data_IF_298905969714
#
_entry.id   IF_298905969714
#
_cell.length_a   1.000
_cell.length_b   1.000
_cell.length_c   1.000
_cell.angle_alpha   90.00
_cell.angle_beta   90.00
_cell.angle_gamma   90.00
#
_symmetry.space_group_name_H-M   'P 1'
#
loop_
_entity.id
_entity.type
_entity.pdbx_description
1 polymer ?
#
# COMPACT_ATOMS: atom_id res chain seq x y z
N UNK A 1 -21.79 -25.02 -6.93
CA UNK A 1 -21.13 -24.24 -7.74
C UNK A 1 -20.54 -25.36 -8.73
N UNK A 2 -20.88 -24.94 -9.82
CA UNK A 2 -20.23 -25.72 -11.30
C UNK A 2 -18.15 -25.59 -10.64
N UNK A 3 -17.73 -27.24 -10.76
CA UNK A 3 -16.34 -27.35 -11.06
C UNK A 3 -15.56 -26.16 -11.44
N UNK A 4 -14.52 -25.69 -11.33
CA UNK A 4 -13.79 -24.10 -12.37
C UNK A 4 -13.44 -25.31 -13.50
N UNK A 5 -13.60 -24.55 -14.48
CA UNK A 5 -13.68 -24.98 -15.73
C UNK A 5 -11.94 -24.42 -16.32
N UNK A 6 -11.39 -25.16 -15.54
CA UNK A 6 -9.61 -24.79 -15.84
C UNK A 6 -9.04 -25.62 -17.24
N UNK A 7 -9.72 -26.16 -18.39
CA UNK A 7 -9.73 -26.32 -19.17
C UNK A 7 -9.04 -26.16 -20.42
N UNK A 8 -8.60 -25.09 -20.63
CA UNK A 8 -8.23 -24.74 -22.49
C UNK A 8 -6.76 -23.70 -21.98
N UNK A 9 -5.65 -24.67 -21.68
CA UNK A 9 -4.21 -24.34 -22.02
C UNK A 9 -4.26 -23.55 -23.62
N UNK A 10 -4.70 -22.26 -23.63
CA UNK A 10 -4.10 -21.39 -25.23
C UNK A 10 -3.21 -20.28 -24.81
N UNK A 11 -2.90 -19.58 -26.75
CA UNK A 11 -2.11 -18.54 -26.12
C UNK A 11 -3.18 -17.49 -25.60
N UNK A 12 -3.07 -16.66 -25.06
CA UNK A 12 -3.91 -15.09 -24.45
C UNK A 12 -3.38 -14.61 -26.20
N UNK A 13 -5.06 -14.76 -26.59
CA UNK A 13 -5.80 -13.89 -27.62
C UNK A 13 -5.60 -12.19 -28.07
N UNK A 14 -4.93 -11.79 -26.77
CA UNK A 14 -5.24 -10.36 -26.70
C UNK A 14 -3.01 -9.65 -26.52
N UNK A 15 -3.58 -8.57 -27.29
CA UNK A 15 -2.16 -8.51 -27.26
C UNK A 15 -1.94 -7.36 -26.65
N UNK A 16 -1.10 -7.07 -24.88
CA UNK A 16 -1.21 -6.60 -24.30
C UNK A 16 -0.06 -5.37 -24.47
N UNK A 17 0.01 -4.08 -23.90
CA UNK A 17 0.91 -2.84 -23.82
C UNK A 17 2.43 -4.05 -23.11
N UNK A 18 3.43 -3.13 -24.20
CA UNK A 18 4.52 -3.76 -23.63
C UNK A 18 5.48 -3.62 -22.35
N UNK A 19 5.63 -4.18 -21.06
CA UNK A 19 5.94 -4.48 -20.07
C UNK A 19 4.43 -4.75 -19.15
N UNK A 20 3.26 -4.83 -19.75
CA UNK A 20 1.97 -4.95 -19.02
C UNK A 20 1.72 -6.67 -18.93
N UNK A 21 1.45 -7.24 -17.86
CA UNK A 21 1.12 -8.09 -17.62
C UNK A 21 -0.70 -8.60 -17.82
N UNK A 22 -1.10 -9.94 -17.82
CA UNK A 22 -1.85 -9.28 -17.58
C UNK A 22 -2.84 -10.28 -16.30
N UNK A 23 -3.90 -9.53 -16.16
CA UNK A 23 -4.32 -10.16 -14.92
C UNK A 23 -4.67 -11.70 -14.65
N UNK A 24 -4.26 -11.78 -13.18
CA UNK A 24 -4.42 -13.29 -12.77
C UNK A 24 -5.62 -13.86 -13.14
N UNK A 25 -6.44 -12.80 -13.35
CA UNK A 25 -8.33 -14.34 -13.25
C UNK A 25 -8.46 -13.75 -15.17
N UNK A 26 -7.44 -13.09 -16.11
CA UNK A 26 -8.26 -12.87 -17.51
C UNK A 26 -7.57 -14.29 -18.13
N UNK A 27 -8.80 -14.86 -18.40
CA UNK A 27 -8.57 -16.23 -19.01
C UNK A 27 -7.58 -16.33 -20.60
N UNK A 28 -6.67 -17.23 -20.74
CA UNK A 28 -6.14 -17.23 -21.88
C UNK A 28 -6.84 -17.14 -23.45
N UNK A 29 -8.01 -17.90 -23.49
CA UNK A 29 -8.95 -17.77 -24.29
C UNK A 29 -9.93 -16.85 -24.54
N UNK A 30 -9.81 -15.38 -23.76
CA UNK A 30 -10.29 -14.38 -23.75
C UNK A 30 -10.15 -13.64 -24.86
N UNK A 31 -11.24 -12.73 -25.48
CA UNK A 31 -11.06 -12.18 -26.46
C UNK A 31 -10.88 -10.40 -26.22
N UNK A 32 -10.87 -9.88 -27.26
CA UNK A 32 -10.77 -8.36 -26.94
C UNK A 32 -11.59 -7.76 -26.59
N UNK A 33 -12.97 -8.44 -26.55
CA UNK A 33 -14.15 -7.38 -25.81
C UNK A 33 -14.06 -7.89 -24.45
N UNK A 34 -14.15 -9.32 -24.34
CA UNK A 34 -14.01 -9.83 -22.73
C UNK A 34 -13.13 -9.09 -22.09
N UNK A 35 -11.85 -8.92 -22.86
CA UNK A 35 -10.53 -7.84 -21.48
C UNK A 35 -10.77 -6.80 -21.20
N UNK A 36 -11.63 -6.07 -22.54
CA UNK A 36 -12.07 -4.77 -21.92
C UNK A 36 -13.20 -4.30 -21.00
N UNK A 37 -14.33 -5.61 -21.31
CA UNK A 37 -14.95 -5.42 -19.86
C UNK A 37 -14.22 -6.07 -18.61
N UNK A 38 -13.35 -6.63 -18.64
CA UNK A 38 -12.53 -7.35 -17.44
C UNK A 38 -11.30 -6.06 -16.75
N UNK A 39 -11.47 -4.89 -18.05
CA UNK A 39 -10.68 -3.76 -17.64
C UNK A 39 -11.51 -2.76 -16.95
N UNK A 40 -12.72 -2.63 -17.46
CA UNK A 40 -14.01 -1.97 -16.56
C UNK A 40 -14.87 -2.07 -15.32
N UNK A 41 -14.67 -3.50 -15.39
CA UNK A 41 -15.47 -4.33 -14.49
C UNK A 41 -14.63 -4.46 -12.77
N UNK A 42 -13.05 -4.04 -13.41
CA UNK A 42 -11.84 -3.74 -12.11
C UNK A 42 -11.54 -3.86 -11.11
N UNK A 43 -12.29 -4.15 -9.97
CA UNK A 43 -12.22 -3.66 -8.78
C UNK A 43 -11.27 -3.79 -7.78
N UNK A 44 -10.05 -2.96 -7.43
CA UNK A 44 -9.00 -3.07 -6.44
C UNK A 44 -9.62 -2.97 -4.96
N UNK A 45 -9.55 -3.35 -3.99
CA UNK A 45 -10.09 -2.84 -2.59
C UNK A 45 -8.77 -2.46 -1.96
N UNK A 46 -7.42 -2.90 -1.91
CA UNK A 46 -6.44 -2.47 -1.36
C UNK A 46 -5.06 -2.93 -2.34
N UNK A 47 -4.09 -1.95 -1.85
CA UNK A 47 -3.13 -2.02 -2.73
C UNK A 47 -1.72 -2.14 -1.72
N UNK A 48 -0.41 -2.20 -2.23
CA UNK A 48 0.59 -2.43 -1.59
C UNK A 48 0.51 -0.93 -0.58
N UNK A 49 1.49 -1.50 0.40
CA UNK A 49 1.45 -0.33 1.39
C UNK A 49 0.25 0.35 2.20
N UNK A 50 -0.93 -0.19 2.08
CA UNK A 50 -2.27 0.35 2.60
C UNK A 50 -1.90 0.23 4.03
N UNK A 51 -2.56 0.95 4.93
CA UNK A 51 -2.72 0.70 6.19
C UNK A 51 -4.18 0.18 6.67
N UNK A 52 -3.57 -1.28 6.96
CA UNK A 52 -4.87 -1.89 7.91
C UNK A 52 -4.59 -2.26 8.91
N UNK A 53 -5.92 -1.60 9.93
CA UNK A 53 -5.85 -2.21 11.42
C UNK A 53 -7.09 -2.66 12.08
N UNK A 54 -7.17 -3.50 12.90
CA UNK A 54 -8.21 -3.78 13.68
C UNK A 54 -8.42 -2.36 14.76
N UNK A 55 -9.07 -2.94 15.95
CA UNK A 55 -9.37 -2.14 17.43
C UNK A 55 -8.72 -1.59 17.85
N UNK A 56 -7.10 -2.44 17.83
CA UNK A 56 -5.84 -2.32 18.83
C UNK A 56 -4.42 -1.74 18.11
N UNK A 57 -3.39 -0.82 18.64
CA UNK A 57 -2.71 -0.90 17.69
C UNK A 57 -1.47 -1.78 17.22
N UNK A 58 -1.54 -2.76 18.08
CA UNK A 58 -0.65 -4.55 17.90
C UNK A 58 -1.72 -5.06 16.27
N UNK A 59 -2.36 -4.36 16.20
CA UNK A 59 -3.39 -5.36 15.23
C UNK A 59 -3.21 -4.64 13.58
N UNK A 60 -2.18 -3.65 13.73
CA UNK A 60 -2.05 -2.71 12.49
C UNK A 60 -1.03 -3.38 11.60
N UNK A 61 -0.92 -3.58 10.80
CA UNK A 61 -0.23 -4.02 9.47
C UNK A 61 -0.06 -3.12 7.90
N UNK A 62 0.98 -3.17 7.51
CA UNK A 62 1.02 -3.00 6.02
C UNK A 62 0.07 -3.87 4.99
N UNK A 63 -0.81 -4.01 4.22
CA UNK A 63 -1.05 -4.47 3.19
C UNK A 63 0.08 -4.81 2.40
N UNK A 64 0.68 -5.74 1.96
CA UNK A 64 1.61 -6.59 0.95
C UNK A 64 1.45 -7.09 -0.08
N UNK A 65 0.45 -6.35 -1.11
CA UNK A 65 -0.20 -7.02 -1.95
C UNK A 65 -1.31 -6.06 -2.38
N UNK A 66 -1.93 -6.85 -3.19
CA UNK A 66 -3.00 -6.17 -4.66
C UNK A 66 -3.84 -6.99 -4.40
N UNK A 67 -5.35 -6.59 -3.53
CA UNK A 67 -6.78 -7.35 -3.37
C UNK A 67 -7.45 -7.16 -4.50
N UNK A 68 -7.66 -8.18 -5.38
CA UNK A 68 -8.60 -7.44 -6.58
C UNK A 68 -10.04 -8.43 -6.29
N UNK A 69 -10.94 -7.63 -6.11
CA UNK A 69 -12.56 -8.37 -5.88
C UNK A 69 -12.72 -8.86 -6.95
N UNK A 70 -13.03 -10.43 -6.72
CA UNK A 70 -13.62 -11.64 -7.31
C UNK A 70 -14.26 -12.37 -6.93
N UNK A 71 -15.16 -12.70 -7.81
CA UNK A 71 -16.28 -13.80 -6.94
C UNK A 71 -15.62 -14.95 -6.58
N UNK A 72 -15.75 -16.09 -5.54
CA UNK A 72 -15.54 -16.72 -5.23
C UNK A 72 -15.76 -18.17 -6.23
N UNK A 73 -15.01 -19.42 -6.52
CA UNK A 73 -14.81 -20.10 -7.89
C UNK A 73 -14.49 -18.98 -9.11
N UNK A 74 -13.92 -18.01 -8.99
CA UNK A 74 -13.00 -17.29 -10.13
C UNK A 74 -11.74 -17.87 -10.65
N UNK A 75 -11.55 -18.34 -11.45
CA UNK A 75 -9.79 -19.15 -11.98
C UNK A 75 -9.22 -17.90 -11.95
N UNK A 76 -8.46 -18.84 -11.44
CA UNK A 76 -6.58 -17.86 -11.52
C UNK A 76 -5.51 -18.47 -12.34
N UNK A 77 -4.57 -17.64 -13.14
CA UNK A 77 -3.88 -18.21 -14.37
C UNK A 77 -2.59 -18.14 -13.51
N UNK A 78 -1.54 -18.26 -13.99
CA UNK A 78 -0.14 -17.68 -14.22
C UNK A 78 0.23 -16.73 -14.96
N UNK A 79 0.69 -15.55 -14.15
CA UNK A 79 1.16 -14.06 -14.98
C UNK A 79 1.92 -14.68 -16.34
N UNK A 80 3.11 -15.28 -15.50
CA UNK A 80 3.87 -15.44 -15.98
C UNK A 80 4.93 -17.07 -16.11
N UNK A 81 5.56 -17.38 -16.73
CA UNK A 81 5.86 -18.93 -16.26
C UNK A 81 6.59 -18.95 -15.08
N UNK A 82 6.90 -19.77 -14.36
CA UNK A 82 7.35 -20.49 -13.56
C UNK A 82 7.32 -21.28 -12.83
N UNK A 83 7.82 -21.66 -11.75
CA UNK A 83 7.83 -23.91 -10.93
C UNK A 83 7.48 -22.95 -9.63
N UNK A 84 6.48 -24.21 -9.50
CA UNK A 84 5.35 -23.77 -8.09
C UNK A 84 7.00 -24.12 -7.04
N UNK A 85 7.02 -23.21 -6.07
CA UNK A 85 7.63 -23.34 -4.64
C UNK A 85 7.09 -24.38 -3.75
N UNK A 86 5.81 -23.64 -3.67
CA UNK A 86 4.99 -23.67 -2.29
C UNK A 86 3.28 -23.30 -2.70
N UNK A 87 2.71 -24.91 -1.96
CA UNK A 87 1.37 -24.21 -1.68
C UNK A 87 0.99 -24.59 -0.11
N UNK A 88 0.44 -23.36 0.60
CA UNK A 88 0.48 -23.15 1.93
C UNK A 88 -0.83 -22.82 2.05
N UNK A 89 -1.15 -22.62 3.22
CA UNK A 89 -2.37 -22.28 3.46
C UNK A 89 -2.87 -22.77 5.41
N UNK A 90 -3.17 -22.38 6.49
CA UNK A 90 -4.23 -22.41 7.03
C UNK A 90 -5.30 -23.03 7.30
N UNK A 91 -6.05 -22.89 6.45
CA UNK A 91 -7.59 -23.44 6.18
C UNK A 91 -7.95 -23.36 5.02
N UNK A 92 -9.01 -23.99 4.29
CA UNK A 92 -9.71 -23.71 2.99
C UNK A 92 -10.33 -22.71 2.53
N UNK A 93 -10.10 -21.74 2.76
CA UNK A 93 -9.86 -19.94 2.43
C UNK A 93 -8.89 -19.38 2.30
N UNK A 94 -7.45 -19.87 2.91
CA UNK A 94 -6.17 -19.25 2.92
C UNK A 94 -5.23 -19.53 2.44
N UNK A 95 -5.56 -20.45 1.37
CA UNK A 95 -4.38 -21.03 0.70
C UNK A 95 -3.68 -20.04 -0.53
N UNK A 96 -2.23 -20.01 -0.27
CA UNK A 96 -1.96 -19.30 -0.95
C UNK A 96 -0.36 -20.49 -2.15
N UNK A 97 -0.22 -19.90 -3.68
CA UNK A 97 0.95 -20.79 -4.14
C UNK A 97 1.61 -19.66 -4.53
N UNK A 98 2.80 -19.95 -4.77
CA UNK A 98 3.87 -19.43 -4.65
C UNK A 98 4.87 -19.74 -6.26
N UNK A 99 4.70 -19.06 -7.31
CA UNK A 99 5.30 -19.36 -8.73
C UNK A 99 6.56 -18.52 -8.83
N UNK A 100 7.74 -18.85 -8.76
CA UNK A 100 9.11 -18.40 -8.64
C UNK A 100 9.55 -18.23 -10.35
N UNK A 101 9.77 -16.93 -10.65
CA UNK A 101 9.88 -16.75 -12.19
C UNK A 101 11.08 -17.51 -12.86
N UNK A 102 10.86 -18.20 -13.91
CA UNK A 102 12.01 -18.95 -14.50
C UNK A 102 12.96 -17.93 -14.80
N UNK A 103 12.61 -17.13 -15.73
CA UNK A 103 13.93 -16.18 -15.92
C UNK A 103 14.51 -15.25 -15.20
N UNK A 104 13.90 -15.24 -13.75
CA UNK A 104 14.24 -14.44 -12.64
C UNK A 104 14.22 -15.62 -11.53
N UNK A 105 15.27 -16.55 -11.24
CA UNK A 105 15.21 -16.95 -9.83
C UNK A 105 15.31 -16.38 -9.09
N UNK A 106 14.76 -16.75 -7.35
CA UNK A 106 14.53 -15.74 -6.18
C UNK A 106 13.50 -14.80 -6.76
N UNK A 107 12.56 -14.47 -7.36
CA UNK A 107 12.03 -13.92 -7.47
C UNK A 107 10.00 -14.73 -7.70
N UNK A 108 8.91 -13.70 -7.06
CA UNK A 108 7.76 -14.67 -7.62
C UNK A 108 6.93 -14.26 -7.00
N UNK A 109 5.84 -14.54 -8.28
CA UNK A 109 4.09 -14.17 -8.14
C UNK A 109 3.70 -14.77 -6.87
N UNK A 110 2.97 -14.54 -5.67
CA UNK A 110 1.82 -15.22 -5.11
C UNK A 110 0.26 -15.11 -5.04
N UNK A 111 0.19 -16.05 -4.97
CA UNK A 111 -1.44 -15.71 -5.05
C UNK A 111 -2.80 -16.65 -3.73
N UNK A 112 -2.90 -15.20 -3.38
CA UNK A 112 -3.26 -15.49 -1.95
C UNK A 112 -4.81 -15.95 -1.94
N UNK A 113 -5.59 -16.65 -1.33
CA UNK A 113 -6.94 -16.97 -1.28
C UNK A 113 -7.69 -17.31 -2.80
N UNK A 114 -6.70 -18.51 -2.79
CA UNK A 114 -6.90 -19.72 -3.93
C UNK A 114 -7.15 -20.78 -3.29
N UNK A 115 -8.39 -21.35 -3.68
CA UNK A 115 -8.06 -23.27 -3.96
C UNK A 115 -7.09 -23.63 -4.88
N UNK A 116 -6.17 -24.26 -4.72
CA UNK A 116 -5.39 -24.87 -5.97
C UNK A 116 -5.89 -25.79 -6.40
N UNK A 117 -5.56 -25.69 -7.96
CA UNK A 117 -5.86 -26.83 -8.78
C UNK A 117 -5.61 -28.21 -8.69
N UNK A 118 -6.85 -29.23 -8.98
CA UNK A 118 -6.86 -30.48 -8.45
C UNK A 118 -5.17 -31.07 -9.47
N UNK A 119 -4.46 -31.32 -8.19
CA UNK A 119 -3.02 -31.80 -9.20
C UNK A 119 -1.75 -31.16 -9.59
N UNK A 120 -2.06 -29.80 -8.98
CA UNK A 120 -0.97 -28.58 -8.89
C UNK A 120 0.30 -29.21 -7.75
N UNK A 121 0.94 -29.28 -8.23
CA UNK A 121 2.33 -29.71 -7.28
C UNK A 121 3.26 -28.46 -7.22
N UNK A 122 3.84 -29.17 -5.98
CA UNK A 122 5.34 -27.99 -5.51
C UNK A 122 6.14 -28.53 -6.25
N UNK A 123 7.06 -28.26 -7.40
CA UNK A 123 8.06 -28.21 -8.71
C UNK A 123 7.35 -28.50 -9.98
N UNK A 124 6.61 -28.49 -10.04
CA UNK A 124 5.53 -28.24 -11.20
C UNK A 124 5.96 -27.14 -11.93
N UNK A 125 6.37 -27.08 -13.42
CA UNK A 125 6.92 -25.96 -14.65
C UNK A 125 5.67 -25.43 -14.77
N UNK A 126 5.08 -24.51 -14.99
CA UNK A 126 3.94 -24.17 -15.77
C UNK A 126 4.56 -22.91 -16.57
N UNK A 127 3.33 -22.85 -17.84
CA UNK A 127 3.36 -21.52 -18.96
C UNK A 127 2.94 -20.79 -18.55
N UNK A 128 2.56 -19.20 -18.82
CA UNK A 128 2.12 -18.79 -18.61
C UNK A 128 0.43 -18.65 -19.18
N UNK A 129 -0.35 -18.36 -17.98
CA UNK A 129 -1.88 -18.64 -18.94
C UNK A 129 -2.39 -20.05 -18.00
N UNK A 130 -1.06 -21.03 -17.81
CA UNK A 130 -1.88 -21.79 -16.82
C UNK A 130 -2.46 -21.88 -15.54
N UNK A 131 -3.74 -22.81 -15.43
CA UNK A 131 -4.39 -22.14 -14.28
C UNK A 131 -3.75 -23.28 -13.09
N UNK A 132 -4.47 -22.21 -11.76
CA UNK A 132 -3.50 -22.19 -10.37
C UNK A 132 -4.40 -22.32 -9.38
N UNK A 133 -5.76 -22.63 -10.00
CA UNK A 133 -6.48 -23.06 -9.00
C UNK A 133 -8.04 -21.56 -9.54
N UNK A 134 -8.36 -21.45 -8.42
CA UNK A 134 -10.21 -20.77 -8.38
C UNK A 134 -9.96 -19.61 -6.82
N UNK A 135 -10.40 -18.68 -7.29
CA UNK A 135 -10.77 -17.83 -5.80
C UNK A 135 -11.86 -18.82 -4.47
N UNK A 136 -10.91 -18.42 -3.28
CA UNK A 136 -11.62 -19.01 -2.38
C UNK A 136 -11.49 -18.35 -1.32
N UNK A 137 -12.60 -17.56 -0.70
CA UNK A 137 -11.94 -16.71 0.74
C UNK A 137 -13.11 -16.79 1.51
N UNK A 138 -13.23 -16.67 2.51
CA UNK A 138 -14.34 -15.63 3.61
C UNK A 138 -14.73 -14.62 3.53
N UNK A 139 -15.39 -13.53 3.73
CA UNK A 139 -15.81 -12.49 3.94
C UNK A 139 -15.76 -11.49 2.42
N UNK A 140 -15.42 -10.91 2.28
CA UNK A 140 -15.37 -9.91 0.50
C UNK A 140 -14.15 -10.87 -0.41
N UNK A 141 -15.35 -11.35 -1.46
CA UNK A 141 -14.06 -12.62 -1.97
C UNK A 141 -13.42 -11.59 -3.01
N UNK A 142 -11.81 -12.05 -2.86
CA UNK A 142 -11.00 -10.95 -3.62
C UNK A 142 -9.65 -12.18 -3.85
N UNK A 143 -8.66 -12.23 -4.95
CA UNK A 143 -7.76 -12.60 -4.77
C UNK A 143 -6.65 -11.45 -4.32
N UNK A 144 -5.52 -12.20 -3.47
CA UNK A 144 -4.56 -11.19 -2.85
C UNK A 144 -3.38 -11.86 -3.83
N UNK A 145 -2.85 -10.83 -4.50
CA UNK A 145 -2.16 -10.82 -5.30
C UNK A 145 -0.54 -10.51 -4.75
N UNK A 146 0.62 -10.56 -4.40
CA UNK A 146 2.02 -10.18 -4.18
C UNK A 146 3.21 -10.59 -5.29
N UNK A 147 3.79 -9.77 -5.03
CA UNK A 147 5.05 -9.59 -5.97
C UNK A 147 5.69 -9.62 -5.02
N UNK A 148 7.06 -10.96 -4.86
CA UNK A 148 7.78 -10.83 -3.77
C UNK A 148 9.43 -11.47 -4.27
N UNK A 149 10.31 -11.23 -3.70
CA UNK A 149 11.77 -11.70 -3.90
C UNK A 149 12.37 -12.45 -2.38
N UNK A 150 12.75 -13.71 -2.64
CA UNK A 150 13.67 -13.91 -1.17
C UNK A 150 15.00 -13.73 -0.82
N UNK A 151 14.95 -13.64 -0.03
CA UNK A 151 16.22 -12.88 0.78
C UNK A 151 17.41 -13.80 0.57
N UNK A 152 18.78 -13.70 0.77
CA UNK A 152 20.11 -14.44 -0.14
C UNK A 152 19.93 -15.62 1.47
N UNK A 153 19.98 -16.63 1.06
CA UNK A 153 19.65 -17.93 1.71
C UNK A 153 18.33 -18.57 2.47
N UNK A 154 17.08 -17.69 2.23
CA UNK A 154 16.18 -17.62 2.59
C UNK A 154 15.25 -19.17 1.52
N UNK A 155 13.98 -19.39 2.49
CA UNK A 155 13.20 -20.55 1.55
C UNK A 155 11.87 -19.72 1.36
N UNK A 156 11.10 -20.01 0.21
CA UNK A 156 10.04 -19.53 -0.01
C UNK A 156 8.75 -20.41 0.80
N UNK A 157 8.78 -21.39 1.75
CA UNK A 157 8.09 -21.82 2.75
C UNK A 157 8.26 -20.79 4.37
N UNK A 158 8.96 -19.54 4.08
CA UNK A 158 9.20 -19.09 5.69
C UNK A 158 8.38 -17.60 4.82
N UNK A 159 7.80 -17.14 5.37
CA UNK A 159 6.95 -15.51 5.02
C UNK A 159 8.34 -14.34 6.13
N UNK A 160 9.09 -14.79 6.38
CA UNK A 160 10.19 -14.08 7.39
C UNK A 160 11.18 -13.67 6.21
N UNK A 161 11.24 -15.00 5.35
CA UNK A 161 12.78 -15.05 4.29
C UNK A 161 12.39 -14.23 3.24
N UNK A 162 11.38 -13.20 2.67
CA UNK A 162 11.39 -12.89 2.03
C UNK A 162 11.06 -11.28 1.66
N UNK A 163 11.08 -10.63 0.99
CA UNK A 163 10.46 -9.54 1.25
C UNK A 163 9.37 -9.27 0.24
N UNK A 164 8.49 -8.39 0.68
CA UNK A 164 7.15 -7.72 -0.94
C UNK A 164 8.02 -6.64 -1.19
N UNK A 165 7.13 -6.04 -2.80
CA UNK A 165 7.18 -4.95 -3.08
C UNK A 165 5.95 -4.46 -3.69
N UNK A 166 5.83 -3.15 -4.12
CA UNK A 166 4.25 -2.99 -5.28
C UNK A 166 4.09 -3.86 -6.52
N UNK A 167 3.19 -4.26 -6.42
CA UNK A 167 2.68 -5.16 -7.66
C UNK A 167 2.26 -4.38 -8.43
N UNK A 168 1.65 -2.89 -8.32
CA UNK A 168 0.93 -1.98 -8.64
C UNK A 168 1.35 -1.44 -10.34
N UNK A 169 3.10 -1.42 -10.12
CA UNK A 169 3.61 -0.61 -11.47
C UNK A 169 3.27 -1.82 -12.98
N UNK A 170 3.37 -3.49 -12.62
CA UNK A 170 3.36 -4.16 -13.66
C UNK A 170 1.93 -4.66 -14.29
N UNK A 171 0.66 -3.31 -13.98
CA UNK A 171 -0.54 -3.24 -14.20
C UNK A 171 -0.55 -2.31 -14.75
N UNK A 172 -1.95 -1.92 -15.65
CA UNK A 172 -1.72 -0.51 -16.26
C UNK A 172 -3.57 -0.78 -16.12
N UNK A 173 -4.37 0.17 -15.35
CA UNK A 173 -5.67 0.59 -15.18
C UNK A 173 -5.38 1.55 -15.29
N UNK A 174 -7.21 1.86 -15.60
CA UNK A 174 -7.47 3.78 -15.71
C UNK A 174 -7.65 4.36 -14.90
N UNK A 175 -6.59 5.52 -14.28
CA UNK A 175 -7.14 6.07 -12.99
C UNK A 175 -6.81 7.45 -13.38
N UNK A 176 -7.70 8.20 -13.07
CA UNK A 176 -7.82 9.93 -13.18
C UNK A 176 -8.69 10.80 -12.00
N UNK A 177 -8.36 9.92 -10.97
CA UNK A 177 -8.59 10.68 -9.94
C UNK A 177 -7.73 10.81 -8.84
N UNK A 178 -7.07 12.33 -8.69
CA UNK A 178 -6.03 12.33 -7.65
C UNK A 178 -6.46 11.43 -6.49
N UNK A 179 -5.12 11.20 -5.44
CA UNK A 179 -5.59 11.30 -3.91
C UNK A 179 -6.31 12.59 -3.42
N UNK A 180 -6.46 12.26 -2.09
CA UNK A 180 -7.54 13.52 -1.53
C UNK A 180 -6.54 13.44 -0.27
N UNK A 181 -6.00 14.80 0.11
CA UNK A 181 -5.54 15.38 1.56
C UNK A 181 -6.15 16.10 2.16
N UNK A 182 -6.27 15.49 3.56
CA UNK A 182 -7.50 16.51 4.65
C UNK A 182 -6.92 17.40 5.20
N UNK A 183 -7.46 18.93 5.27
CA UNK A 183 -7.06 19.69 6.17
C UNK A 183 -7.94 19.87 7.44
N UNK A 184 -7.90 20.61 8.30
CA UNK A 184 -6.16 21.02 8.70
C UNK A 184 -5.55 19.20 8.63
N UNK A 185 -4.27 20.24 8.97
CA UNK A 185 -3.30 18.72 9.19
C UNK A 185 -3.25 18.30 10.70
N UNK A 186 -2.52 17.27 11.39
CA UNK A 186 -2.39 17.67 12.61
C UNK A 186 -1.28 17.67 13.55
N UNK A 187 -0.96 17.73 14.63
CA UNK A 187 0.26 17.76 14.94
C UNK A 187 0.26 17.20 16.29
N UNK A 188 1.01 16.36 16.50
CA UNK A 188 1.59 15.69 17.67
C UNK A 188 2.84 15.96 18.43
N UNK A 189 2.91 16.02 19.72
CA UNK A 189 4.49 15.76 20.19
C UNK A 189 5.31 14.24 19.62
N UNK A 190 6.36 14.29 18.94
CA UNK A 190 6.91 13.16 18.45
C UNK A 190 7.24 11.96 19.56
N UNK A 191 6.38 11.04 18.77
CA UNK A 191 6.45 10.10 19.21
C UNK A 191 5.29 9.36 20.85
N UNK A 192 4.22 10.50 20.77
CA UNK A 192 3.08 10.48 21.48
C UNK A 192 1.79 10.85 20.91
N UNK A 193 0.96 10.31 21.98
CA UNK A 193 -0.65 10.28 21.28
C UNK A 193 -1.31 11.72 21.89
N UNK A 194 -0.35 12.68 22.27
CA UNK A 194 -0.27 13.94 22.78
C UNK A 194 -0.47 14.86 21.65
N UNK A 195 -1.94 15.75 20.96
CA UNK A 195 -1.87 16.18 20.36
C UNK A 195 -1.68 17.30 20.42
N UNK A 196 -0.73 18.45 20.01
CA UNK A 196 -1.08 20.02 20.06
C UNK A 196 -2.42 20.53 19.86
N UNK A 197 -2.95 21.37 20.86
CA UNK A 197 -4.85 21.95 20.94
C UNK A 197 -4.71 23.00 19.78
N UNK A 198 -5.60 22.97 19.21
CA UNK A 198 -5.90 24.10 18.46
C UNK A 198 -7.01 25.01 18.42
N UNK A 199 -6.34 26.48 18.57
CA UNK A 199 -7.29 27.60 18.89
C UNK A 199 -7.34 27.91 17.27
N UNK A 200 -7.09 28.33 16.89
CA UNK A 200 -7.23 29.46 15.57
C UNK A 200 -6.13 28.86 14.51
N UNK A 201 -4.93 29.08 15.25
CA UNK A 201 -3.70 28.02 14.62
C UNK A 201 -3.37 27.07 15.34
N UNK A 202 -3.08 26.11 15.20
CA UNK A 202 -2.00 25.06 16.07
C UNK A 202 -0.57 25.82 16.45
N UNK A 203 -0.59 25.83 17.53
CA UNK A 203 1.50 26.37 18.03
C UNK A 203 1.90 24.93 18.53
N UNK A 204 2.74 24.71 18.13
CA UNK A 204 3.83 23.94 17.94
C UNK A 204 5.03 24.28 18.58
N UNK A 205 5.95 23.39 19.26
CA UNK A 205 7.43 23.52 20.22
C UNK A 205 7.90 22.45 20.33
N UNK A 206 9.34 22.33 19.92
CA UNK A 206 9.87 21.44 20.23
C UNK A 206 10.30 20.27 18.97
N UNK A 207 10.22 18.52 19.21
CA UNK A 207 9.63 17.81 18.75
C UNK A 207 8.43 17.55 18.17
N UNK A 208 8.24 17.27 16.61
CA UNK A 208 6.60 17.40 16.10
C UNK A 208 6.52 16.14 15.05
N UNK A 209 5.57 15.51 15.61
CA UNK A 209 5.22 14.75 14.18
C UNK A 209 3.81 15.67 13.78
N UNK A 210 4.26 15.52 12.11
CA UNK A 210 3.39 16.02 11.48
C UNK A 210 2.03 15.33 10.87
N UNK A 211 1.37 15.02 10.86
CA UNK A 211 -0.31 13.97 10.50
C UNK A 211 -0.67 14.27 9.43
N UNK A 212 -1.41 13.22 8.67
CA UNK A 212 -1.96 14.38 7.46
C UNK A 212 -2.89 13.31 7.16
N UNK A 213 -3.88 13.16 7.07
CA UNK A 213 -5.35 12.12 6.42
C UNK A 213 -4.96 12.34 4.88
N UNK A 214 -4.61 10.93 4.23
CA UNK A 214 -4.60 11.19 3.08
C UNK A 214 -5.08 9.63 2.48
N UNK A 215 -5.93 10.01 1.48
CA UNK A 215 -6.58 8.65 1.02
C UNK A 215 -6.33 8.59 -0.50
N UNK A 216 -6.39 7.52 -1.39
CA UNK A 216 -6.35 7.54 -2.63
C UNK A 216 -7.69 6.92 -3.00
N UNK A 217 -8.72 7.49 -3.64
CA UNK A 217 -10.15 7.27 -4.16
C UNK A 217 -9.91 6.15 -5.33
N UNK A 218 -8.95 6.57 -6.29
CA UNK A 218 -8.99 5.19 -7.37
C UNK A 218 -9.88 5.46 -7.92
N UNK A 219 -10.09 5.61 -9.44
CA UNK A 219 -11.14 4.93 -10.21
C UNK A 219 -11.70 3.40 -10.14
N UNK A 220 -10.29 2.22 -9.96
CA UNK A 220 -10.70 1.42 -9.97
C UNK A 220 -11.14 0.92 -7.89
N UNK A 221 -10.99 2.04 -7.22
CA UNK A 221 -11.04 1.78 -5.79
C UNK A 221 -12.80 1.60 -5.09
N UNK A 222 -13.41 2.45 -6.05
CA UNK A 222 -14.92 2.62 -5.91
C UNK A 222 -15.88 1.61 -5.77
N UNK A 223 -16.29 1.18 -4.58
CA UNK A 223 -17.18 0.16 -4.31
C UNK A 223 -18.34 0.47 -4.65
N UNK A 224 -18.57 -0.74 -5.51
CA UNK A 224 -19.97 -1.32 -6.03
C UNK A 224 -20.74 -1.50 -5.11
N UNK A 225 -20.44 -1.85 -3.97
CA UNK A 225 -21.41 -2.41 -2.83
C UNK A 225 -20.82 -2.43 -1.43
N UNK A 226 -21.61 -1.66 -0.55
CA UNK A 226 -21.95 -1.90 0.88
C UNK A 226 -20.55 -1.00 1.18
N UNK A 227 -20.30 0.23 0.57
CA UNK A 227 -18.93 1.13 0.92
C UNK A 227 -17.75 0.50 1.35
N UNK A 228 -17.36 -0.25 0.79
CA UNK A 228 -16.30 -1.11 0.89
C UNK A 228 -15.11 -0.76 -0.23
N UNK A 229 -13.71 0.10 -0.17
CA UNK A 229 -13.23 0.84 -0.94
C UNK A 229 -12.51 2.54 -1.15
N UNK A 230 -12.46 2.97 -1.88
CA UNK A 230 -12.18 4.44 -2.18
C UNK A 230 -10.89 4.77 -1.32
N UNK A 231 -9.91 4.01 -0.93
CA UNK A 231 -8.74 4.26 0.50
C UNK A 231 -7.21 3.66 -0.02
N UNK A 232 -7.38 3.86 -0.93
CA UNK A 232 -6.37 2.81 -1.46
C UNK A 232 -4.76 3.79 -1.02
N UNK A 233 -3.49 2.99 -0.99
CA UNK A 233 -2.15 3.76 -0.31
C UNK A 233 -2.19 4.57 -1.58
N UNK A 234 -1.33 6.10 -1.53
CA UNK A 234 -0.61 6.69 -2.11
C UNK A 234 0.91 6.02 -2.64
N UNK A 235 1.72 6.14 -3.67
CA UNK A 235 2.63 6.20 -4.36
C UNK A 235 3.88 6.67 -3.77
N UNK A 236 3.56 8.14 -3.13
CA UNK A 236 4.80 8.78 -2.87
C UNK A 236 3.84 10.13 -2.35
N UNK A 237 4.40 10.40 -1.20
CA UNK A 237 4.30 11.67 -0.44
C UNK A 237 5.28 12.64 0.18
N UNK A 238 5.40 13.91 -0.58
CA UNK A 238 6.40 14.63 -0.25
C UNK A 238 6.00 16.07 0.87
N UNK A 239 6.12 16.92 1.53
CA UNK A 239 6.46 17.79 2.04
C UNK A 239 7.02 18.85 1.56
N UNK A 240 6.71 20.30 1.96
CA UNK A 240 7.30 21.52 1.94
C UNK A 240 7.26 22.14 2.78
N UNK A 241 8.44 23.08 3.80
CA UNK A 241 8.26 24.06 4.73
C UNK A 241 8.21 25.54 4.19
N UNK A 242 7.66 26.68 4.46
CA UNK A 242 7.46 27.76 4.35
C UNK A 242 7.41 28.77 5.72
N UNK A 243 8.46 29.82 5.76
CA UNK A 243 8.32 30.38 6.68
C UNK A 243 7.46 31.79 5.94
N UNK A 244 6.60 32.59 6.12
CA UNK A 244 5.82 33.53 5.51
C UNK A 244 5.70 33.92 3.89
N UNK A 245 6.18 33.01 3.50
CA UNK A 245 6.43 32.62 2.32
C UNK A 245 7.83 32.75 1.94
N UNK A 246 8.68 32.56 2.30
CA UNK A 246 9.82 31.72 1.77
C UNK A 246 10.05 30.63 2.04
N UNK A 247 10.74 29.58 0.72
CA UNK A 247 10.76 28.60 1.14
C UNK A 247 11.90 27.98 2.17
N UNK A 248 11.79 26.94 2.42
CA UNK A 248 13.17 26.57 3.77
C UNK A 248 13.51 25.32 3.46
N UNK A 249 12.40 24.21 3.23
CA UNK A 249 13.14 22.91 2.76
C UNK A 249 11.57 21.99 2.07
N UNK A 250 12.62 21.37 1.61
CA UNK A 250 11.53 20.04 1.19
C UNK A 250 12.11 18.81 0.88
N UNK A 251 11.05 17.90 1.66
CA UNK A 251 11.32 16.55 1.95
C UNK A 251 10.69 15.25 1.32
N UNK A 252 10.92 13.96 1.03
CA UNK A 252 10.13 12.99 0.57
C UNK A 252 10.00 12.33 1.53
N UNK A 253 8.60 12.24 2.19
CA UNK A 253 8.38 11.55 2.83
C UNK A 253 8.03 10.04 3.04
N UNK A 254 7.76 9.69 1.89
CA UNK A 254 7.44 8.07 1.83
C UNK A 254 7.76 7.99 0.02
N UNK A 255 8.41 7.34 -0.37
CA UNK A 255 8.24 6.38 -1.74
C UNK A 255 7.75 5.03 -1.39
N UNK A 256 6.61 4.33 -1.51
CA UNK A 256 5.82 3.56 -1.62
C UNK A 256 6.39 2.56 -2.75
N UNK A 257 6.39 2.75 -3.61
CA UNK A 257 7.04 2.39 -5.30
C UNK A 257 8.18 1.77 -4.52
N UNK A 258 9.29 1.93 -3.75
CA UNK A 258 10.40 1.60 -3.70
C UNK A 258 10.71 1.30 -2.35
N UNK A 259 9.35 1.04 -1.74
CA UNK A 259 9.36 -0.10 -0.34
C UNK A 259 9.34 -1.32 -0.21
N UNK A 260 10.25 -1.97 1.04
CA UNK A 260 10.44 -3.41 0.63
C UNK A 260 10.09 -4.06 1.70
N UNK A 261 8.94 -4.48 1.58
CA UNK A 261 8.34 -5.31 2.88
C UNK A 261 8.82 -6.65 3.12
N UNK A 262 9.25 -6.74 4.59
CA UNK A 262 8.90 -8.25 5.17
C UNK A 262 8.33 -8.29 6.33
N UNK A 263 7.84 -9.36 6.66
CA UNK A 263 6.64 -9.69 8.15
C UNK A 263 7.28 -9.56 9.01
N UNK A 264 8.45 -9.32 9.45
CA UNK A 264 9.04 -8.87 10.68
C UNK A 264 8.24 -7.59 11.46
N UNK A 265 7.80 -7.38 12.18
CA UNK A 265 7.65 -6.61 13.23
C UNK A 265 6.71 -5.46 12.60
N UNK A 266 5.64 -6.22 11.96
CA UNK A 266 4.50 -5.28 11.00
C UNK A 266 4.23 -3.67 11.71
N UNK A 267 3.75 -4.55 12.98
CA UNK A 267 3.31 -3.06 13.73
C UNK A 267 3.90 -1.94 14.41
N UNK A 268 5.10 -2.18 14.38
CA UNK A 268 6.17 -1.37 14.23
C UNK A 268 6.65 -0.52 13.29
N UNK A 269 6.70 -1.42 12.68
CA UNK A 269 6.81 -0.76 11.30
C UNK A 269 5.73 0.11 11.00
N UNK A 270 4.58 -0.31 10.83
CA UNK A 270 3.25 0.69 10.44
C UNK A 270 3.36 1.95 11.48
N UNK A 271 3.46 1.90 12.55
CA UNK A 271 3.66 2.83 13.61
C UNK A 271 4.54 3.92 13.09
N UNK A 272 5.54 3.45 12.57
CA UNK A 272 6.37 4.43 12.18
C UNK A 272 6.25 5.58 11.02
N UNK A 273 4.99 4.45 10.13
CA UNK A 273 4.63 5.84 8.95
C UNK A 273 2.76 6.19 9.01
N UNK A 274 2.70 5.82 10.28
CA UNK A 274 0.63 5.86 10.59
C UNK A 274 -0.07 6.37 11.97
N UNK A 275 -0.36 7.29 12.15
CA UNK A 275 -1.26 7.46 13.11
C UNK A 275 -1.80 6.70 13.45
N UNK A 276 -2.22 6.03 14.93
CA UNK A 276 -3.09 4.95 15.05
C UNK A 276 -4.58 5.78 14.75
N UNK A 277 -5.83 5.30 13.87
CA UNK A 277 -6.67 5.91 13.45
C UNK A 277 -7.64 6.30 14.39
N UNK A 278 -7.93 5.60 15.41
CA UNK A 278 -8.43 6.10 16.94
C UNK A 278 -8.01 6.94 17.63
N UNK A 279 -6.90 7.47 17.51
CA UNK A 279 -6.31 9.16 17.95
C UNK A 279 -6.69 9.98 17.67
N UNK A 280 -7.61 10.20 15.79
CA UNK A 280 -7.85 11.01 15.56
C UNK A 280 -9.45 11.20 15.39
N UNK A 281 -10.10 9.63 15.47
CA UNK A 281 -11.19 9.29 15.61
C UNK A 281 -11.73 8.41 16.34
N UNK A 282 -12.05 8.72 17.95
CA UNK A 282 -11.85 7.73 18.93
C UNK A 282 -13.32 6.89 19.14
N UNK A 283 -14.57 7.52 18.05
CA UNK A 283 -15.76 7.01 18.32
C UNK A 283 -15.81 6.46 16.66
N UNK A 284 -14.75 6.33 16.37
CA UNK A 284 -15.03 5.72 14.93
C UNK A 284 -15.27 4.50 14.89
N UNK A 285 -16.84 3.81 14.19
CA UNK A 285 -17.39 2.70 13.92
C UNK A 285 -16.64 1.74 13.04
N UNK A 286 -16.07 0.81 12.95
CA UNK A 286 -15.22 -0.26 11.86
C UNK A 286 -16.53 -0.42 10.82
N UNK A 287 -18.01 -0.01 11.05
CA UNK A 287 -18.78 -0.05 9.66
C UNK A 287 -18.72 1.10 8.80
N UNK A 288 -18.18 2.07 9.12
CA UNK A 288 -17.49 3.75 8.56
C UNK A 288 -16.33 3.38 7.61
N UNK A 289 -15.12 2.75 7.13
CA UNK A 289 -14.23 2.18 6.15
C UNK A 289 -14.48 2.92 4.68
N UNK A 290 -15.73 3.40 4.04
CA UNK A 290 -16.32 4.22 3.61
C UNK A 290 -15.23 5.36 2.65
N UNK A 291 -14.91 5.96 3.96
CA UNK A 291 -14.13 7.06 3.66
C UNK A 291 -12.54 7.00 4.52
N UNK A 292 -12.02 6.12 4.96
CA UNK A 292 -10.90 6.03 5.79
C UNK A 292 -9.72 6.59 4.98
N UNK A 293 -9.68 7.54 5.80
CA UNK A 293 -8.06 8.13 5.32
C UNK A 293 -7.15 7.64 5.95
N UNK A 294 -5.86 7.53 5.82
CA UNK A 294 -4.88 6.82 6.48
C UNK A 294 -3.77 7.92 7.00
N UNK A 295 -3.64 8.24 8.51
CA UNK A 295 -2.84 9.20 8.63
C UNK A 295 -1.66 9.00 9.17
N UNK A 296 -1.28 9.48 8.06
CA UNK A 296 0.59 9.76 7.54
C UNK A 296 1.37 10.39 8.22
N UNK A 297 2.46 10.03 9.08
CA UNK A 297 3.07 10.66 10.15
C UNK A 297 4.16 11.15 9.09
N UNK A 298 4.23 12.27 8.37
CA UNK A 298 5.07 12.66 7.49
C UNK A 298 6.38 12.84 7.27
N UNK A 299 6.47 13.82 8.96
CA UNK A 299 8.06 13.58 9.32
C UNK A 299 8.84 12.76 9.85
N UNK A 300 8.34 11.04 9.59
CA UNK A 300 9.08 10.02 10.51
C UNK A 300 9.52 9.39 9.58
N UNK A 301 10.95 10.17 8.67
CA UNK A 301 11.29 9.96 7.40
C UNK A 301 13.30 10.89 7.36
N UNK A 302 13.86 10.52 6.72
CA UNK A 302 15.16 11.05 6.42
C UNK A 302 14.77 11.74 5.02
N UNK A 303 13.65 12.02 4.74
CA UNK A 303 13.77 12.75 3.45
C UNK A 303 13.98 12.03 2.24
N UNK A 304 14.42 10.61 1.97
CA UNK A 304 15.54 10.33 1.39
C UNK A 304 14.02 9.82 0.20
N UNK A 305 12.98 9.58 1.00
CA UNK A 305 11.78 8.51 0.19
C UNK A 305 12.52 7.26 -0.14
N UNK A 306 13.50 6.73 0.31
CA UNK A 306 13.99 5.37 0.27
C UNK A 306 13.90 4.84 2.27
N UNK A 307 12.61 4.26 2.05
CA UNK A 307 12.22 3.52 3.32
C UNK A 307 12.27 2.19 3.60
N UNK A 308 13.08 1.83 4.50
CA UNK A 308 12.84 0.29 4.73
C UNK A 308 12.35 -0.02 5.93
N UNK A 309 10.78 0.06 6.42
CA UNK A 309 10.45 -0.02 7.51
C UNK A 309 11.04 -1.20 8.56
N UNK A 310 11.37 -0.35 9.50
CA UNK A 310 12.13 -0.89 10.35
C UNK A 310 13.67 -0.81 10.75
N UNK A 311 14.15 -0.15 10.08
CA UNK A 311 15.24 -0.03 10.81
C UNK A 311 15.07 1.44 12.04
N UNK A 312 15.42 1.07 13.01
CA UNK A 312 15.25 1.72 14.54
C UNK A 312 15.40 3.18 14.54
N UNK A 313 16.24 3.94 13.79
CA UNK A 313 16.14 5.41 13.81
C UNK A 313 15.00 6.07 13.29
N UNK A 314 14.34 5.46 11.87
CA UNK A 314 13.48 5.92 11.45
C UNK A 314 11.74 6.82 12.07
N UNK A 315 11.32 6.07 13.32
CA UNK A 315 10.58 6.59 14.48
C UNK A 315 10.96 7.40 15.26
N UNK A 316 12.29 7.89 15.11
CA UNK A 316 12.57 9.22 15.60
C UNK A 316 12.64 10.60 15.00
N UNK A 317 12.73 10.36 13.16
CA UNK A 317 12.79 11.81 12.97
C UNK A 317 11.51 12.47 13.53
N UNK A 318 11.28 14.22 13.40
CA UNK A 318 10.59 14.55 13.85
C UNK A 318 10.63 16.02 13.16
N UNK A 319 9.78 16.92 12.79
CA UNK A 319 9.84 18.26 12.70
C UNK A 319 10.62 18.71 14.14
N UNK A 320 11.86 19.15 14.09
CA UNK A 320 12.89 19.67 15.71
C UNK A 320 12.69 21.16 14.73
N UNK A 321 11.58 21.60 15.50
CA UNK A 321 10.89 23.34 15.53
C UNK A 321 11.95 23.73 16.51
N UNK A 322 12.90 23.11 17.66
CA UNK A 322 14.28 23.91 18.57
C UNK A 322 15.72 23.66 18.11
N UNK A 323 15.55 23.28 16.26
CA UNK A 323 16.82 22.91 16.01
C UNK A 323 17.30 24.49 15.76
N UNK A 324 18.54 24.39 15.85
CA UNK A 324 19.81 25.58 15.88
C UNK A 324 20.89 25.00 14.91
N UNK A 325 21.58 25.91 14.49
CA UNK A 325 22.57 25.55 12.76
C UNK A 325 23.92 25.91 13.50
N UNK A 326 24.81 24.69 12.80
CA UNK A 326 26.39 25.32 13.32
C UNK A 326 26.66 26.35 14.16
N UNK A 327 26.09 27.45 13.51
CA UNK A 327 26.16 28.97 14.14
C UNK A 327 25.07 29.59 15.58
N UNK A 328 24.51 28.12 16.40
CA UNK A 328 23.65 28.50 17.31
C UNK A 328 22.41 29.12 16.80
N UNK A 329 22.47 29.63 15.39
CA UNK A 329 20.58 30.25 15.06
C UNK A 329 19.92 29.32 15.00
N UNK A 330 18.18 29.76 15.44
CA UNK A 330 17.24 28.83 15.10
C UNK A 330 17.08 28.51 13.82
N UNK A 331 17.10 26.79 13.33
CA UNK A 331 16.75 27.11 12.14
C UNK A 331 15.05 27.13 11.45
N UNK A 332 14.56 27.14 12.50
CA UNK A 332 13.02 27.43 12.78
C UNK A 332 12.76 28.29 14.07
N UNK A 333 13.16 29.89 13.27
CA UNK A 333 12.63 30.96 14.21
C UNK A 333 11.05 30.92 14.85
N UNK A 334 10.74 31.27 15.71
CA UNK A 334 9.05 31.45 16.15
C UNK A 334 8.67 32.55 15.06
N UNK A 335 6.83 32.28 14.74
CA UNK A 335 6.33 32.78 13.37
C UNK A 335 5.40 31.93 12.58
N UNK A 336 4.45 32.57 11.93
CA UNK A 336 3.91 31.31 11.22
C UNK A 336 4.99 30.64 10.15
N UNK A 337 4.15 29.83 9.81
CA UNK A 337 4.95 28.60 8.57
C UNK A 337 3.54 27.87 8.30
N UNK A 338 3.85 27.97 7.06
CA UNK A 338 2.59 26.87 6.28
C UNK A 338 3.93 25.55 5.33
N UNK A 339 3.26 24.53 5.88
CA UNK A 339 3.44 23.48 5.11
C UNK A 339 2.61 22.64 4.30
N UNK A 340 3.12 22.35 2.73
CA UNK A 340 2.22 22.00 2.15
C UNK A 340 2.49 20.47 1.56
N UNK A 341 1.51 19.60 1.85
CA UNK A 341 1.85 18.15 1.30
C UNK A 341 1.62 17.88 -0.27
N UNK A 342 2.18 17.26 -0.85
CA UNK A 342 2.09 16.79 -2.20
C UNK A 342 2.09 15.15 -1.96
N UNK A 343 1.21 14.87 -2.45
CA UNK A 343 0.61 13.32 -2.52
C UNK A 343 0.46 12.68 -4.12
N UNK A 344 0.78 11.30 -4.69
CA UNK A 344 0.42 10.81 -5.88
C UNK A 344 0.00 9.52 -5.38
N UNK A 345 -0.89 9.18 -6.20
CA UNK A 345 -1.40 7.66 -6.93
C UNK A 345 -0.05 6.80 -7.79
N UNK A 346 -0.59 5.87 -7.73
CA UNK A 346 0.28 4.75 -8.53
C UNK A 346 0.00 5.01 -10.30
N UNK A 347 -0.79 5.50 -10.46
CA UNK A 347 -0.95 6.24 -12.26
C UNK A 347 -0.42 7.35 -12.30
N UNK A 348 0.00 8.07 -11.40
CA UNK A 348 0.91 9.30 -11.68
C UNK A 348 -0.24 11.22 -11.12
N UNK A 349 -1.44 10.49 -10.63
CA UNK A 349 -2.31 12.03 -10.12
C UNK A 349 -1.83 12.38 -8.96
N UNK A 350 -1.64 13.39 -8.69
CA UNK A 350 -1.28 14.08 -7.65
C UNK A 350 -2.14 15.72 -7.07
N UNK A 351 -2.60 15.33 -5.92
CA UNK A 351 -3.14 16.35 -5.10
C UNK A 351 -2.12 17.39 -4.32
N UNK A 352 -2.24 18.53 -4.14
CA UNK A 352 -1.42 19.35 -3.21
C UNK A 352 -2.32 20.47 -1.96
N UNK A 353 -1.98 20.16 -0.82
CA UNK A 353 -2.85 20.65 -0.04
C UNK A 353 -2.19 21.65 0.87
N UNK A 354 -2.50 22.72 1.96
CA UNK A 354 -1.35 23.74 2.80
C UNK A 354 -2.26 23.66 4.02
N UNK A 355 -1.53 23.88 5.25
CA UNK A 355 -1.52 24.00 6.67
C UNK A 355 -0.80 24.99 7.27
N UNK A 356 -1.40 26.01 7.58
CA UNK A 356 -0.86 26.91 8.78
C UNK A 356 -0.17 26.74 10.20
N UNK A 357 0.69 26.79 10.13
CA UNK A 357 0.81 26.55 11.99
C UNK A 357 2.24 27.84 12.47
N UNK A 358 2.01 28.04 13.69
CA UNK A 358 2.84 28.54 14.62
C UNK A 358 3.90 28.09 15.46
N UNK A 359 4.86 28.08 15.09
CA UNK A 359 6.09 28.02 15.78
C UNK A 359 6.08 28.83 16.77
N UNK A 360 6.13 28.61 18.39
CA UNK A 360 6.72 29.20 20.08
C UNK A 360 7.71 28.44 20.39
N UNK A 361 8.84 28.14 20.93
CA UNK A 361 9.99 27.68 21.53
C UNK A 361 10.13 28.81 22.24
N UNK A 362 9.70 29.96 22.68
CA UNK A 362 9.63 31.02 23.78
C UNK A 362 10.84 31.70 24.09
#
# INVERSE_FOLDING_TARGET
>A
MGEPDCRMPGPYQVVFPQGKLPWPHHAPGLDETGYQQLQDELWIINNFGQYQCGDAPEDCYFHDGLDIVLSNGTSIYAIVPGSVKSITGNGPYYWSVVLEDLDQPGWAWIYTHISPDEGLEVGDVLEKGACLGAVSFQGLEHLHLTRAYLREGGAWSRFTDWFTISPDPYFIYTDHSPPVIETPFHFFRNNYSERFTRADTTTVRGEVDIVVGIRDPGLHAHSKMNSYGDRLCVSRIEYEVYKEGAFLERHIAFDFSRMHLNRDNLADKVATVFKFHREMNPDFEVADWNRFVSYYIITNSNGSGNFEPGEVGDAKFSWDTAAVDELGERQYPDGLYSIRVHAWDYSGNASVEESVVRVDNG
#
